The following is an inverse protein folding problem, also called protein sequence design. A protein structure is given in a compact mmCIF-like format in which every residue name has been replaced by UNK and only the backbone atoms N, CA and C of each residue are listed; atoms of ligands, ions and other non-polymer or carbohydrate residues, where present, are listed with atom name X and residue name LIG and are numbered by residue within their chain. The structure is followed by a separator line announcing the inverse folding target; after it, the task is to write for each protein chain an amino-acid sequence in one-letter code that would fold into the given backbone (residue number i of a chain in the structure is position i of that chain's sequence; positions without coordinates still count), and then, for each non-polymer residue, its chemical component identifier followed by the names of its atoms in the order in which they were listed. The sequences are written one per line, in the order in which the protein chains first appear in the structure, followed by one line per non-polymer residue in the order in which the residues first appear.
data_IF_734401563084
#
_entry.id   IF_734401563084
#
_cell.length_a   1.000
_cell.length_b   1.000
_cell.length_c   1.000
_cell.angle_alpha   90.00
_cell.angle_beta   90.00
_cell.angle_gamma   90.00
#
_symmetry.space_group_name_H-M   'P 1'
#
loop_
_entity.id
_entity.type
_entity.pdbx_description
1 polymer ?
#
# COMPACT_ATOMS: atom_id res chain seq x y z
N UNK A 1 13.20 -4.18 2.77
CA UNK A 1 12.48 -5.43 1.54
C UNK A 1 11.62 -5.66 3.17
N UNK A 2 10.24 -5.59 2.54
CA UNK A 2 9.71 -6.30 3.72
C UNK A 2 8.70 -7.61 3.25
N UNK A 3 8.69 -8.30 4.30
CA UNK A 3 8.95 -10.25 3.84
C UNK A 3 7.20 -10.02 4.62
N UNK A 4 6.91 -9.42 5.02
CA UNK A 4 5.34 -9.06 5.53
C UNK A 4 4.28 -9.05 4.46
N UNK A 5 4.76 -8.81 3.19
CA UNK A 5 3.83 -8.45 1.81
C UNK A 5 2.83 -7.50 1.97
N UNK A 6 2.93 -6.23 2.79
CA UNK A 6 2.30 -4.96 3.46
C UNK A 6 2.71 -3.81 2.98
N UNK A 7 2.33 -3.15 2.11
CA UNK A 7 2.21 -1.80 1.78
C UNK A 7 1.64 -0.66 3.04
N UNK A 8 2.62 0.63 3.79
CA UNK A 8 2.51 0.87 4.43
C UNK A 8 2.30 2.28 4.18
N UNK A 9 1.45 3.30 4.78
CA UNK A 9 1.59 4.42 4.72
C UNK A 9 1.77 5.48 5.97
N UNK A 10 2.56 6.28 5.90
CA UNK A 10 3.12 6.74 6.84
C UNK A 10 2.64 8.22 6.50
N UNK A 11 2.11 9.21 8.12
CA UNK A 11 2.37 11.22 7.82
C UNK A 11 3.27 11.44 8.30
N UNK A 12 4.11 12.40 7.21
CA UNK A 12 5.65 12.45 7.37
C UNK A 12 5.35 13.33 8.28
N UNK A 13 4.05 14.41 8.52
CA UNK A 13 3.81 15.39 9.74
C UNK A 13 4.21 15.25 11.36
N UNK A 14 3.65 13.78 11.73
CA UNK A 14 3.47 13.04 12.75
C UNK A 14 4.61 11.84 12.90
N UNK A 15 5.25 11.29 11.46
CA UNK A 15 5.93 10.20 11.84
C UNK A 15 4.95 9.16 12.07
N UNK A 16 3.70 9.25 11.99
CA UNK A 16 2.98 8.16 12.64
C UNK A 16 2.13 7.08 11.26
N UNK A 17 2.24 6.00 11.50
CA UNK A 17 1.62 4.69 10.35
C UNK A 17 0.10 5.01 10.45
N UNK A 18 -0.57 5.83 9.53
CA UNK A 18 -1.55 6.08 9.32
C UNK A 18 -2.80 4.63 8.63
N UNK A 19 -1.93 3.85 7.36
CA UNK A 19 -2.78 2.48 7.28
C UNK A 19 -1.67 1.79 7.00
N UNK A 20 -1.93 0.29 7.17
CA UNK A 20 -1.09 -1.05 6.50
C UNK A 20 -2.55 -1.67 4.89
N UNK A 21 -1.41 -1.25 4.36
CA UNK A 21 -2.13 -2.22 3.38
C UNK A 21 -2.09 -3.18 3.00
N UNK A 22 -3.19 -4.61 3.70
CA UNK A 22 -2.18 -5.93 3.64
C UNK A 22 -3.50 -6.55 2.49
N UNK A 23 -2.98 -8.05 2.11
CA UNK A 23 -3.70 -8.28 1.25
C UNK A 23 -3.14 -9.02 -0.25
N UNK A 24 -1.87 -8.19 -0.42
CA UNK A 24 -0.81 -9.11 -1.60
C UNK A 24 -0.47 -10.13 -0.96
N UNK A 25 -0.46 -11.07 -1.96
CA UNK A 25 0.45 -12.99 -1.76
C UNK A 25 1.61 -13.11 -1.26
N UNK A 26 2.50 -11.98 -2.10
CA UNK A 26 3.96 -12.13 -1.90
C UNK A 26 4.58 -10.77 -1.79
N UNK A 27 5.49 -10.98 -2.12
CA UNK A 27 6.55 -9.66 -2.33
C UNK A 27 5.89 -8.10 -3.19
N UNK A 28 5.42 -7.13 -2.56
CA UNK A 28 5.28 -5.96 -3.58
C UNK A 28 6.87 -5.37 -3.80
N UNK A 29 6.58 -4.84 -4.94
CA UNK A 29 8.01 -4.53 -5.46
C UNK A 29 7.50 -2.92 -6.04
N UNK A 30 6.40 -2.34 -6.20
CA UNK A 30 5.88 -0.93 -6.11
C UNK A 30 5.03 -0.38 -5.67
N UNK A 31 4.98 0.73 -5.05
CA UNK A 31 3.68 1.33 -4.94
C UNK A 31 3.74 2.98 -5.05
N UNK A 32 2.81 3.08 -5.91
CA UNK A 32 2.70 4.38 -6.28
C UNK A 32 1.33 5.52 -5.86
N UNK A 33 1.14 6.77 -5.85
CA UNK A 33 0.04 7.75 -5.20
C UNK A 33 -0.48 8.05 -6.85
N UNK A 34 -1.03 7.12 -7.20
CA UNK A 34 -2.23 7.63 -8.47
C UNK A 34 -2.70 8.94 -8.41
N UNK A 35 -3.28 9.12 -6.97
CA UNK A 35 -4.02 10.14 -6.81
C UNK A 35 -3.35 10.40 -5.36
N UNK A 36 -4.26 12.14 -4.46
CA UNK A 36 -4.31 11.97 -2.93
C UNK A 36 -4.52 10.75 -2.14
N UNK A 37 -5.62 10.03 -2.71
CA UNK A 37 -6.40 8.96 -2.26
C UNK A 37 -6.01 7.70 -2.67
N UNK A 38 -5.55 7.67 -3.96
CA UNK A 38 -5.37 6.08 -4.21
C UNK A 38 -3.98 5.61 -4.48
N UNK A 39 -3.96 4.89 -4.10
CA UNK A 39 -2.42 3.97 -4.64
C UNK A 39 -2.49 2.66 -5.21
N UNK A 40 -1.55 2.69 -6.60
CA UNK A 40 -1.44 1.38 -7.18
C UNK A 40 0.00 0.72 -6.40
N UNK A 41 -0.67 -0.51 -6.03
CA UNK A 41 0.90 -1.38 -5.58
C UNK A 41 0.92 -3.02 -6.57
N UNK A 42 2.41 -3.19 -7.21
CA UNK A 42 2.44 -4.07 -7.90
C UNK A 42 3.00 -5.14 -7.18
N UNK A 43 3.08 -6.67 -7.22
CA UNK A 43 3.52 -7.10 -6.36
C UNK A 43 4.13 -8.44 -7.11
N UNK A 44 5.06 -9.82 -6.38
CA UNK A 44 5.38 -10.90 -7.33
C UNK A 44 4.17 -12.02 -7.37
N UNK A 45 3.05 -11.81 -6.51
CA UNK A 45 1.89 -12.44 -6.41
C UNK A 45 1.11 -12.01 -7.76
N UNK A 46 1.65 -11.42 -8.79
CA UNK A 46 1.27 -11.46 -10.47
C UNK A 46 -0.04 -10.60 -10.42
N UNK A 47 -0.68 -10.18 -9.42
CA UNK A 47 -1.88 -8.85 -9.33
C UNK A 47 -1.06 -7.45 -9.22
N UNK A 48 -1.86 -6.67 -9.48
CA UNK A 48 -1.82 -5.13 -9.25
C UNK A 48 -3.24 -5.42 -8.32
N UNK A 49 -2.93 -4.10 -7.24
CA UNK A 49 -4.12 -3.63 -5.67
C UNK A 49 -4.04 -2.13 -6.22
N UNK A 50 -5.04 -1.65 -6.17
CA UNK A 50 -5.70 -0.39 -5.79
C UNK A 50 -6.23 -0.10 -4.47
N UNK A 51 -5.66 0.92 -4.01
CA UNK A 51 -6.34 1.01 -2.35
C UNK A 51 -6.65 2.44 -2.19
N UNK A 52 -8.12 2.62 -2.06
CA UNK A 52 -8.44 3.70 -1.79
C UNK A 52 -8.74 4.33 -0.05
N UNK A 53 -7.78 4.89 -0.04
CA UNK A 53 -7.53 5.91 1.15
C UNK A 53 -8.65 6.39 2.00
N UNK A 54 -10.12 6.77 1.03
CA UNK A 54 -10.91 7.57 1.32
C UNK A 54 -12.32 6.91 1.77
N UNK A 55 -12.19 5.28 0.94
CA UNK A 55 -13.56 4.32 1.01
C UNK A 55 -12.79 3.15 1.72
N UNK A 56 -12.85 3.44 3.20
CA UNK A 56 -11.98 2.01 4.64
C UNK A 56 -13.53 1.56 4.21
N UNK A 57 -13.62 -0.05 3.41
CA UNK A 57 -14.18 -1.11 3.67
C UNK A 57 -13.06 -2.28 3.85
#
# INVERSE_FOLDING_TARGET
CSDDFACRVWGLTDQRLRHTLTGHGAKVFCAKFVTASLIASGSQDRTLKLWDLQNRQ
#
